data_IF_481045305584
#
_entry.id   IF_481045305584
#
_cell.length_a   1.000
_cell.length_b   1.000
_cell.length_c   1.000
_cell.angle_alpha   90.00
_cell.angle_beta   90.00
_cell.angle_gamma   90.00
#
_symmetry.space_group_name_H-M   'P 1'
#
loop_
_entity.id
_entity.type
_entity.pdbx_description
1 polymer ?
#
# COMPACT_ATOMS: atom_id res chain seq x y z
N UNK A 1 -5.81 0.51 20.29
CA UNK A 1 -5.41 2.23 19.77
C UNK A 1 -7.01 2.22 18.83
N UNK A 2 -7.95 3.22 18.50
CA UNK A 2 -9.19 3.87 18.13
C UNK A 2 -8.54 3.39 16.22
N UNK A 3 -9.21 3.17 15.66
CA UNK A 3 -9.17 2.75 13.94
C UNK A 3 -9.17 3.92 13.53
N UNK A 4 -7.74 4.36 12.18
CA UNK A 4 -7.78 5.32 11.95
C UNK A 4 -7.88 6.79 12.82
N UNK A 5 -7.09 7.05 13.89
CA UNK A 5 -7.15 7.93 14.89
C UNK A 5 -8.57 8.45 15.39
N UNK A 6 -9.16 7.48 15.25
CA UNK A 6 -10.74 7.90 15.66
C UNK A 6 -11.35 8.48 14.65
N UNK A 7 -11.63 8.56 13.30
CA UNK A 7 -12.21 9.31 12.22
C UNK A 7 -13.40 8.07 12.21
N UNK A 8 -14.42 9.24 12.34
CA UNK A 8 -16.11 8.84 12.63
C UNK A 8 -16.39 7.70 11.22
N UNK A 9 -16.06 7.80 9.99
CA UNK A 9 -16.58 7.12 9.13
C UNK A 9 -15.90 5.53 8.94
N UNK A 10 -15.11 5.01 10.05
CA UNK A 10 -14.18 4.23 9.99
C UNK A 10 -13.93 3.55 11.13
N UNK A 11 -15.18 2.92 12.00
CA UNK A 11 -15.44 2.56 13.15
C UNK A 11 -15.30 1.14 13.41
N UNK A 12 -15.57 0.28 12.59
CA UNK A 12 -14.79 -1.20 12.57
C UNK A 12 -13.92 -1.93 11.26
N UNK A 13 -13.08 -2.14 12.05
CA UNK A 13 -12.31 -3.05 10.98
C UNK A 13 -11.21 -4.12 11.18
N UNK A 14 -10.33 -4.60 10.93
CA UNK A 14 -9.23 -5.77 11.36
C UNK A 14 -7.75 -4.49 11.56
N UNK A 15 -7.42 -4.70 12.64
CA UNK A 15 -6.22 -5.09 12.63
C UNK A 15 -5.14 -5.84 12.25
N UNK A 16 -3.54 -5.13 12.11
CA UNK A 16 -2.49 -6.15 12.02
C UNK A 16 -1.34 -5.63 12.11
N UNK A 17 -0.63 -6.45 12.56
CA UNK A 17 0.74 -6.16 13.06
C UNK A 17 1.78 -7.25 12.75
N UNK A 18 2.33 -6.91 11.85
CA UNK A 18 3.57 -7.78 10.98
C UNK A 18 5.23 -6.97 11.53
N UNK A 19 6.24 -7.97 11.88
CA UNK A 19 7.57 -7.52 11.75
C UNK A 19 8.30 -8.28 10.29
N UNK A 20 8.67 -6.87 9.76
CA UNK A 20 9.35 -7.86 8.14
C UNK A 20 11.17 -7.73 8.79
N UNK A 21 11.79 -9.19 8.68
CA UNK A 21 13.07 -9.12 8.91
C UNK A 21 13.81 -9.17 7.63
N UNK A 22 14.36 -7.50 7.37
CA UNK A 22 15.21 -7.57 5.95
C UNK A 22 16.40 -8.18 5.49
N UNK A 23 17.04 -8.63 6.92
CA UNK A 23 18.22 -8.93 6.87
C UNK A 23 18.93 -9.34 5.84
N UNK A 24 17.96 -10.85 5.61
CA UNK A 24 18.20 -11.69 4.06
C UNK A 24 17.71 -11.19 2.65
N UNK A 25 16.90 -10.42 3.31
CA UNK A 25 16.75 -9.93 1.76
C UNK A 25 17.16 -8.53 1.21
N UNK A 26 18.31 -7.73 1.61
CA UNK A 26 19.00 -6.51 1.51
C UNK A 26 20.40 -6.90 0.81
N UNK A 27 20.85 -6.35 -0.06
CA UNK A 27 22.21 -6.77 -0.45
C UNK A 27 23.51 -6.97 0.61
N UNK A 28 24.17 -7.53 0.59
CA UNK A 28 25.20 -8.11 1.17
C UNK A 28 25.96 -6.87 1.79
N UNK A 29 26.65 -5.85 0.70
CA UNK A 29 27.05 -4.18 1.66
C UNK A 29 26.14 -4.07 2.60
N UNK A 30 25.22 -3.77 2.60
CA UNK A 30 23.98 -2.95 3.43
C UNK A 30 24.00 -3.56 4.52
N UNK A 31 23.83 -5.09 4.66
CA UNK A 31 23.96 -5.75 5.67
C UNK A 31 25.06 -5.65 6.66
N UNK A 32 26.04 -5.66 6.27
CA UNK A 32 27.56 -5.29 7.08
C UNK A 32 27.29 -4.00 7.57
N UNK A 33 26.78 -3.23 6.76
CA UNK A 33 27.00 -1.71 7.66
C UNK A 33 25.87 -1.17 8.31
N UNK A 34 24.61 -2.12 7.94
CA UNK A 34 23.76 -1.84 8.48
C UNK A 34 23.69 -2.27 10.24
N UNK A 35 23.31 -1.28 11.37
CA UNK A 35 22.98 -2.44 12.62
C UNK A 35 21.25 -3.13 12.27
N UNK A 36 21.72 -3.94 13.05
CA UNK A 36 20.43 -5.28 13.33
C UNK A 36 19.08 -4.92 13.62
N UNK A 37 18.94 -3.81 13.80
CA UNK A 37 17.79 -3.26 14.56
C UNK A 37 17.34 -2.51 13.41
N UNK A 38 18.18 -1.82 12.91
CA UNK A 38 17.64 -0.99 11.24
C UNK A 38 17.07 -1.79 10.06
N UNK A 39 17.43 -3.38 10.87
CA UNK A 39 16.47 -3.94 9.48
C UNK A 39 15.15 -4.61 9.52
N UNK A 40 14.74 -4.17 10.89
CA UNK A 40 13.35 -4.95 11.50
C UNK A 40 12.53 -3.69 10.88
N UNK A 41 11.37 -3.98 10.04
CA UNK A 41 10.41 -3.39 9.95
C UNK A 41 9.04 -3.50 10.96
N UNK A 42 8.78 -2.75 11.24
CA UNK A 42 7.17 -2.89 12.19
C UNK A 42 6.36 -2.36 11.12
N UNK A 43 5.12 -3.24 10.76
CA UNK A 43 3.86 -2.72 9.88
C UNK A 43 3.16 -2.78 10.78
N UNK A 44 2.16 -2.04 11.21
CA UNK A 44 0.89 -1.61 11.63
C UNK A 44 -0.15 -1.30 10.66
N UNK A 45 -1.43 -1.88 10.17
CA UNK A 45 -2.33 -2.22 9.68
C UNK A 45 -3.90 -2.14 10.05
N UNK A 46 -4.44 -1.21 9.51
CA UNK A 46 -6.16 -0.64 10.04
C UNK A 46 -6.96 -1.20 8.89
N UNK A 47 -7.56 -2.29 8.63
CA UNK A 47 -8.06 -2.75 7.51
C UNK A 47 -9.83 -1.92 7.56
N UNK A 48 -10.36 -1.11 7.21
CA UNK A 48 -11.65 -0.71 7.62
C UNK A 48 -12.23 -0.70 5.61
N UNK A 49 -12.15 -1.68 4.95
CA UNK A 49 -12.81 -1.59 3.84
C UNK A 49 -13.96 -1.08 3.58
N UNK A 50 -14.10 -0.08 2.71
CA UNK A 50 -13.06 0.17 1.60
C UNK A 50 -11.61 0.76 1.88
N UNK A 51 -11.83 1.66 3.00
CA UNK A 51 -10.62 2.47 2.67
C UNK A 51 -9.44 1.33 4.06
N UNK A 52 -7.75 1.26 3.85
CA UNK A 52 -7.03 0.96 4.56
C UNK A 52 -5.98 2.08 4.76
N UNK A 53 -5.47 1.47 6.08
CA UNK A 53 -3.79 2.31 6.49
C UNK A 53 -3.10 1.53 6.98
N UNK A 54 -2.06 1.70 6.71
CA UNK A 54 -0.48 1.11 6.47
C UNK A 54 0.20 1.68 7.08
N UNK A 55 0.78 1.89 8.12
CA UNK A 55 2.15 2.55 8.75
C UNK A 55 3.31 1.42 9.04
N UNK A 56 4.50 1.50 8.27
CA UNK A 56 5.68 1.30 8.43
C UNK A 56 6.53 1.85 9.31
N UNK A 57 7.33 1.40 10.59
CA UNK A 57 8.40 1.96 11.54
C UNK A 57 9.59 1.16 11.21
N UNK A 58 10.17 1.54 11.83
CA UNK A 58 11.83 1.24 12.16
C UNK A 58 12.41 1.83 13.49
N UNK A 59 12.16 1.19 14.72
CA UNK A 59 12.40 1.67 16.32
C UNK A 59 14.22 1.96 16.35
N UNK A 60 15.12 1.21 15.37
CA UNK A 60 16.32 1.89 15.04
C UNK A 60 16.52 3.13 14.39
N UNK A 61 15.61 4.05 13.72
CA UNK A 61 15.10 5.10 13.13
C UNK A 61 14.18 5.89 13.96
N UNK A 62 13.33 5.45 15.26
CA UNK A 62 12.94 5.81 16.27
C UNK A 62 12.09 6.73 15.05
N UNK A 63 11.79 8.16 15.38
CA UNK A 63 10.76 8.91 14.55
C UNK A 63 11.26 9.40 13.16
N UNK A 64 12.76 8.98 12.60
CA UNK A 64 13.35 9.58 11.55
C UNK A 64 12.48 8.68 10.46
N UNK A 65 11.82 7.66 10.50
CA UNK A 65 11.76 6.73 9.62
C UNK A 65 9.90 6.52 9.66
N UNK A 66 9.59 6.66 8.88
CA UNK A 66 8.15 6.52 8.40
C UNK A 66 7.61 5.96 6.91
N UNK A 67 6.56 5.02 7.21
CA UNK A 67 6.17 4.68 5.52
C UNK A 67 4.57 4.95 6.13
N UNK A 68 3.73 6.02 5.41
CA UNK A 68 2.44 5.52 5.40
C UNK A 68 1.92 5.06 4.32
N UNK A 69 0.73 4.22 4.30
CA UNK A 69 0.51 3.53 2.70
C UNK A 69 -0.90 3.90 3.09
N UNK A 70 -1.85 4.76 2.29
CA UNK A 70 -3.20 4.72 2.70
C UNK A 70 -3.96 4.32 1.48
N UNK A 71 -4.68 3.59 1.37
CA UNK A 71 -5.36 2.94 -0.10
C UNK A 71 -7.17 3.17 0.35
N UNK A 72 -7.66 3.53 -0.75
CA UNK A 72 -9.07 3.87 -1.02
C UNK A 72 -9.31 2.85 -2.21
N UNK A 73 -10.77 1.74 -1.87
CA UNK A 73 -11.27 0.70 -2.68
C UNK A 73 -12.81 1.41 -3.60
N UNK A 74 -12.18 2.14 -4.77
CA UNK A 74 -13.42 2.62 -5.29
C UNK A 74 -13.34 1.97 -6.84
N UNK A 75 -15.06 2.31 -7.35
CA UNK A 75 -15.12 2.06 -8.95
C UNK A 75 -15.53 3.45 -9.67
N UNK A 76 -15.54 4.24 -8.86
CA UNK A 76 -15.19 5.78 -9.85
C UNK A 76 -13.68 6.06 -10.08
N UNK A 77 -13.50 5.62 -11.21
CA UNK A 77 -12.01 5.91 -11.98
C UNK A 77 -11.77 7.31 -11.86
N UNK A 78 -12.84 8.72 -11.89
CA UNK A 78 -12.88 10.09 -12.11
C UNK A 78 -12.04 10.76 -11.03
N UNK A 79 -12.27 9.61 -9.62
CA UNK A 79 -11.87 10.48 -8.77
C UNK A 79 -10.99 10.78 -8.19
N UNK A 80 -10.52 12.72 -8.53
CA UNK A 80 -9.16 13.15 -7.99
C UNK A 80 -8.48 13.35 -7.09
N UNK A 81 -9.49 13.34 -5.76
CA UNK A 81 -8.81 13.54 -4.32
C UNK A 81 -9.51 12.44 -3.13
N UNK A 82 -9.19 11.49 -3.90
CA UNK A 82 -9.65 10.18 -2.79
C UNK A 82 -9.96 10.18 -0.90
N UNK A 83 -8.34 11.02 -1.20
CA UNK A 83 -7.85 10.94 0.69
C UNK A 83 -8.40 12.58 1.34
N UNK A 84 -8.86 13.49 0.07
CA UNK A 84 -8.93 14.22 1.02
C UNK A 84 -7.60 14.93 1.44
N UNK A 85 -6.84 15.26 0.62
CA UNK A 85 -5.47 16.22 1.06
C UNK A 85 -6.27 17.62 1.00
N UNK A 86 -5.27 18.12 1.52
CA UNK A 86 -5.39 19.82 2.11
C UNK A 86 -4.77 20.00 0.45
N UNK A 87 -4.99 21.47 -0.23
CA UNK A 87 -5.10 21.93 -1.62
C UNK A 87 -2.78 21.95 -1.90
N UNK A 88 -2.01 22.24 -0.73
CA UNK A 88 -0.71 21.92 -0.93
C UNK A 88 -0.47 20.60 -0.77
N UNK A 89 -0.97 19.70 -0.38
CA UNK A 89 -0.45 18.24 -0.37
C UNK A 89 -0.72 17.78 -1.53
N UNK A 90 -2.48 18.14 -1.67
CA UNK A 90 -2.60 17.73 -3.67
C UNK A 90 -1.60 18.48 -4.54
N UNK A 91 -1.55 19.40 -4.50
CA UNK A 91 -0.40 20.30 -5.73
C UNK A 91 0.83 19.02 -5.57
N UNK A 92 1.23 19.22 -4.37
CA UNK A 92 2.95 18.74 -4.63
C UNK A 92 2.71 17.26 -4.60
N UNK A 93 1.55 16.39 -5.08
CA UNK A 93 1.73 14.64 -5.64
C UNK A 93 1.84 14.64 -6.79
N UNK A 94 2.24 13.25 -6.54
CA UNK A 94 2.62 12.66 -7.81
C UNK A 94 1.94 11.92 -7.84
N UNK A 95 0.92 11.88 -9.19
CA UNK A 95 -0.08 10.96 -9.85
C UNK A 95 1.13 9.52 -10.60
N UNK A 96 0.88 8.39 -10.38
CA UNK A 96 1.43 7.28 -11.11
C UNK A 96 0.43 6.51 -11.73
N UNK A 97 -0.15 6.30 -12.83
CA UNK A 97 -1.30 5.28 -13.39
C UNK A 97 -0.15 3.26 -13.66
N UNK A 98 -0.91 3.11 -12.94
CA UNK A 98 -0.42 1.57 -12.97
C UNK A 98 -1.20 0.52 -13.59
N UNK A 99 -0.93 0.25 -15.12
CA UNK A 99 -1.88 -0.57 -16.06
C UNK A 99 -1.22 -1.62 -16.03
N UNK A 100 -2.10 -2.71 -15.12
CA UNK A 100 -1.72 -4.50 -15.08
C UNK A 100 -1.68 -5.04 -16.83
N UNK A 101 -2.49 -4.61 -17.42
CA UNK A 101 -2.55 -4.46 -19.21
C UNK A 101 -1.27 -3.92 -20.04
N UNK A 102 -0.83 -3.25 -19.50
CA UNK A 102 0.51 -2.93 -20.44
C UNK A 102 2.12 -3.02 -19.29
N UNK A 103 2.48 -4.73 -19.78
CA UNK A 103 3.57 -5.40 -19.24
C UNK A 103 4.42 -5.13 -20.05
N UNK A 104 6.09 -5.25 -19.59
CA UNK A 104 7.17 -5.65 -20.30
C UNK A 104 7.81 -6.37 -20.27
N UNK A 105 7.92 -7.51 -21.13
CA UNK A 105 8.75 -9.04 -20.67
C UNK A 105 9.99 -8.53 -20.81
N UNK A 106 10.93 -7.79 -20.95
CA UNK A 106 12.15 -7.18 -20.15
C UNK A 106 12.40 -6.82 -19.08
N UNK A 107 11.31 -7.29 -18.10
CA UNK A 107 11.15 -6.36 -17.05
C UNK A 107 11.78 -7.82 -15.82
N UNK A 108 12.57 -7.08 -15.15
CA UNK A 108 13.56 -8.38 -14.30
C UNK A 108 11.95 -9.24 -13.44
N UNK A 109 11.08 -9.22 -13.08
CA UNK A 109 10.21 -9.79 -12.63
C UNK A 109 9.51 -10.16 -13.00
N UNK A 110 9.17 -10.08 -14.83
CA UNK A 110 8.37 -10.61 -15.60
C UNK A 110 8.30 -12.38 -15.28
N UNK A 111 6.98 -12.64 -15.14
CA UNK A 111 6.77 -14.10 -14.91
C UNK A 111 5.31 -14.24 -16.16
N UNK A 112 5.76 -15.08 -17.29
CA UNK A 112 4.61 -15.20 -18.02
C UNK A 112 3.35 -16.54 -17.47
N UNK A 113 3.36 -16.73 -16.26
CA UNK A 113 2.70 -17.36 -16.13
C UNK A 113 1.84 -16.50 -14.87
N UNK A 114 1.86 -15.41 -14.83
CA UNK A 114 1.21 -14.30 -13.54
C UNK A 114 1.04 -13.23 -14.95
N UNK A 115 0.83 -13.81 -16.50
CA UNK A 115 0.94 -12.06 -17.45
C UNK A 115 -0.88 -12.26 -17.99
N UNK A 116 -1.53 -11.03 -17.26
CA UNK A 116 -2.97 -10.97 -17.34
C UNK A 116 -3.12 -10.76 -19.10
N UNK A 117 -2.36 -10.41 -19.32
CA UNK A 117 -2.30 -9.81 -21.39
C UNK A 117 -2.26 -11.14 -22.14
N UNK A 118 -2.16 -12.51 -21.48
CA UNK A 118 -2.31 -14.07 -21.87
C UNK A 118 -3.33 -14.56 -21.32
N UNK A 119 -3.62 -14.49 -19.93
CA UNK A 119 -4.54 -15.05 -19.43
C UNK A 119 -6.03 -14.73 -19.42
N UNK A 120 -6.35 -15.92 -19.66
CA UNK A 120 -7.99 -15.82 -19.74
C UNK A 120 -8.47 -16.58 -18.01
N UNK A 121 -9.62 -16.02 -17.29
CA UNK A 121 -10.25 -17.04 -16.62
C UNK A 121 -11.14 -18.18 -17.41
N UNK A 122 -10.54 -19.44 -17.02
CA UNK A 122 -12.03 -20.00 -16.80
C UNK A 122 -13.26 -19.98 -16.55
N UNK A 123 -13.49 -19.74 -15.24
CA UNK A 123 -14.29 -19.37 -14.45
C UNK A 123 -15.09 -18.29 -14.97
N UNK A 124 -14.73 -17.24 -15.18
CA UNK A 124 -15.07 -15.68 -15.62
C UNK A 124 -15.28 -15.56 -16.80
N UNK A 125 -14.48 -16.20 -17.90
CA UNK A 125 -14.09 -15.44 -19.25
C UNK A 125 -13.33 -14.50 -19.27
N UNK A 126 -13.09 -13.87 -18.29
CA UNK A 126 -12.26 -12.40 -18.21
C UNK A 126 -11.28 -12.59 -18.74
N UNK A 127 -10.25 -11.39 -19.33
CA UNK A 127 -8.87 -11.44 -19.93
C UNK A 127 -9.07 -12.40 -21.37
N UNK A 128 -8.46 -12.15 -22.21
CA UNK A 128 -6.70 -11.35 -21.81
C UNK A 128 -6.81 -9.82 -21.70
N UNK A 129 -6.23 -9.41 -20.85
CA UNK A 129 -6.17 -7.77 -20.53
C UNK A 129 -5.51 -7.38 -21.57
N UNK A 130 -5.82 -5.44 -22.60
CA UNK A 130 -4.87 -5.15 -23.28
C UNK A 130 -4.67 -3.53 -22.92
N UNK A 131 -3.61 -3.32 -23.02
CA UNK A 131 -3.26 -2.13 -22.43
C UNK A 131 -4.84 -0.76 -22.97
N UNK A 132 -4.95 -0.18 -21.69
CA UNK A 132 -5.57 1.07 -21.68
C UNK A 132 -7.13 0.14 -21.31
N UNK A 133 -7.16 -1.32 -20.63
CA UNK A 133 -8.17 -1.89 -20.47
C UNK A 133 -9.17 -1.44 -19.65
N UNK A 134 -9.25 -0.98 -18.72
CA UNK A 134 -9.80 0.08 -17.88
C UNK A 134 -10.72 2.00 -19.13
N UNK A 135 -10.11 1.80 -20.16
CA UNK A 135 -11.07 2.91 -20.52
C UNK A 135 -11.86 2.38 -21.54
N UNK A 136 -12.64 1.28 -21.51
CA UNK A 136 -13.74 1.06 -22.11
C UNK A 136 -15.20 1.58 -21.69
N UNK A 137 -15.59 2.57 -21.75
CA UNK A 137 -17.12 2.97 -22.42
C UNK A 137 -18.25 2.11 -21.59
N UNK A 138 -19.06 3.22 -21.08
CA UNK A 138 -20.92 3.06 -20.96
C UNK A 138 -21.20 2.13 -22.43
N UNK A 139 -21.24 0.61 -21.76
CA UNK A 139 -22.47 -0.63 -23.14
C UNK A 139 -21.99 -2.06 -22.52
N UNK A 140 -21.02 -2.14 -21.72
CA UNK A 140 -20.77 -3.70 -21.55
C UNK A 140 -21.22 -4.49 -20.35
N UNK A 141 -22.64 -4.82 -20.69
CA UNK A 141 -22.79 -5.91 -18.87
C UNK A 141 -21.98 -6.45 -18.40
N UNK A 142 -21.32 -6.32 -17.41
CA UNK A 142 -20.77 -7.28 -16.52
C UNK A 142 -18.90 -7.38 -16.03
N UNK A 143 -18.31 -6.05 -16.57
CA UNK A 143 -16.99 -6.31 -16.20
C UNK A 143 -17.41 -5.16 -14.65
N UNK A 144 -17.18 -5.70 -13.70
CA UNK A 144 -16.75 -5.42 -12.24
C UNK A 144 -15.66 -4.61 -12.86
N UNK A 145 -15.54 -3.09 -12.96
CA UNK A 145 -14.26 -2.31 -12.96
C UNK A 145 -13.78 -1.90 -11.57
N UNK A 146 -13.23 -3.04 -10.98
CA UNK A 146 -12.49 -2.52 -9.57
C UNK A 146 -11.31 -2.09 -10.35
N UNK A 147 -11.60 -0.48 -10.47
CA UNK A 147 -10.19 0.35 -10.61
C UNK A 147 -9.82 0.59 -9.02
N UNK A 148 -8.73 -0.34 -8.87
CA UNK A 148 -8.28 -0.28 -7.74
C UNK A 148 -7.22 1.01 -7.85
N UNK A 149 -7.65 2.51 -7.66
CA UNK A 149 -7.00 4.05 -7.31
C UNK A 149 -6.11 3.44 -6.02
N UNK A 150 -4.54 3.22 -6.05
CA UNK A 150 -3.79 2.91 -4.98
C UNK A 150 -3.09 4.36 -4.60
N UNK A 151 -4.03 5.55 -4.19
CA UNK A 151 -3.35 6.36 -3.74
C UNK A 151 -2.83 6.57 -2.88
N UNK A 152 -0.94 5.41 -2.72
CA UNK A 152 -0.35 5.53 -1.70
C UNK A 152 0.32 6.77 -1.37
N UNK A 153 0.21 7.07 -0.35
CA UNK A 153 1.19 8.23 0.69
C UNK A 153 2.45 8.45 1.01
N UNK A 154 3.46 8.13 0.62
CA UNK A 154 4.57 7.81 0.83
C UNK A 154 5.09 9.22 1.33
N UNK A 155 5.27 9.02 2.78
CA UNK A 155 5.87 10.06 3.59
C UNK A 155 6.97 9.98 4.17
N UNK A 156 8.51 10.29 3.71
CA UNK A 156 9.32 10.16 4.78
C UNK A 156 9.30 11.49 5.34
N UNK A 157 8.70 11.52 5.97
CA UNK A 157 8.59 12.18 7.27
C UNK A 157 9.24 12.16 8.39
N UNK A 158 9.93 13.07 9.69
CA UNK A 158 10.01 12.58 11.13
C UNK A 158 9.05 12.09 11.77
N UNK A 159 8.31 10.70 11.74
CA UNK A 159 7.02 10.53 12.31
C UNK A 159 6.39 11.13 13.88
N UNK A 160 6.04 11.89 13.45
CA UNK A 160 5.31 12.47 14.51
C UNK A 160 5.09 11.88 15.79
N UNK A 161 5.59 12.46 16.98
CA UNK A 161 5.24 11.98 18.32
C UNK A 161 4.26 11.06 18.80
N UNK A 162 2.77 11.14 17.78
CA UNK A 162 1.56 10.96 18.24
C UNK A 162 1.44 9.41 17.95
N UNK A 163 2.36 9.07 16.99
CA UNK A 163 2.10 7.55 16.62
C UNK A 163 2.68 6.35 17.16
N UNK A 164 3.97 7.11 18.03
CA UNK A 164 4.41 6.55 19.14
C UNK A 164 3.42 6.20 20.53
N UNK A 165 2.53 7.00 20.86
CA UNK A 165 1.78 7.17 21.69
C UNK A 165 1.05 6.30 21.75
N UNK A 166 0.28 5.27 20.42
CA UNK A 166 -0.51 4.57 19.66
C UNK A 166 -0.10 3.25 19.84
N UNK A 167 1.27 2.67 19.68
CA UNK A 167 1.93 1.14 20.28
C UNK A 167 1.61 0.84 21.62
N UNK A 168 1.00 -0.14 22.57
CA UNK A 168 0.83 -0.48 23.47
C UNK A 168 2.53 -0.63 23.62
N UNK A 169 2.98 -0.39 24.91
CA UNK A 169 4.47 -0.80 25.68
C UNK A 169 4.71 -1.85 25.00
N UNK A 170 6.01 -1.78 24.48
CA UNK A 170 6.99 -3.52 24.80
C UNK A 170 6.78 -4.11 25.88
N UNK A 171 6.19 -4.90 26.23
CA UNK A 171 6.24 -6.09 27.28
C UNK A 171 7.72 -6.22 27.37
N UNK A 172 8.37 -5.93 28.33
CA UNK A 172 9.63 -5.80 28.73
C UNK A 172 9.37 -7.91 29.12
N UNK A 173 9.97 -8.05 27.74
CA UNK A 173 9.93 -9.89 28.80
C UNK A 173 11.84 -9.38 28.99
N UNK A 174 11.60 -9.65 30.16
CA UNK A 174 12.98 -10.01 31.16
C UNK A 174 12.25 -11.26 31.50
N UNK A 175 12.65 -12.32 31.16
CA UNK A 175 12.66 -13.66 31.57
C UNK A 175 13.20 -14.81 30.09
#
# INVERSE_FOLDING_TARGET
PPLLDGDPRYQTGQYTRKLYHLAHKVPSIVRQVAPTKSLILQEVAWNAYPYCRTVLTNDYFTTSFCIKIESLHSSDISLTNAHHLSPEELESRKLVDIDIGNISPSDKDYNPDEDPTTFKSQKTGRGPLKPGWWLVSSGSTGYMNVCLTFFSRFIMKPCQKRYLSLLPPLLDSSV
#
